data_IF_657029983777
#
_entry.id   IF_657029983777
#
_cell.length_a   1.000
_cell.length_b   1.000
_cell.length_c   1.000
_cell.angle_alpha   90.00
_cell.angle_beta   90.00
_cell.angle_gamma   90.00
#
_symmetry.space_group_name_H-M   'P 1'
#
loop_
_entity.id
_entity.type
_entity.pdbx_description
1 polymer ?
#
# COMPACT_ATOMS: atom_id res chain seq x y z
N UNK A 1 48.16 -29.33 -36.46
CA UNK A 1 47.60 -30.01 -35.28
C UNK A 1 47.70 -29.51 -34.64
N UNK A 2 46.78 -28.05 -34.19
CA UNK A 2 46.46 -27.69 -32.75
C UNK A 2 45.70 -28.04 -31.46
N UNK A 3 46.04 -28.88 -30.57
CA UNK A 3 45.50 -29.73 -29.28
C UNK A 3 44.69 -28.19 -28.71
N UNK A 4 43.53 -28.72 -28.66
CA UNK A 4 42.46 -27.61 -27.86
C UNK A 4 42.83 -28.12 -26.21
N UNK A 5 42.53 -27.55 -25.12
CA UNK A 5 42.37 -27.57 -23.73
C UNK A 5 41.17 -28.01 -23.93
N UNK A 6 40.86 -29.42 -23.19
CA UNK A 6 40.11 -29.81 -22.40
C UNK A 6 39.17 -28.87 -21.99
N UNK A 7 38.03 -28.64 -21.81
CA UNK A 7 37.00 -28.32 -20.66
C UNK A 7 36.59 -29.12 -19.76
N UNK A 8 37.69 -28.69 -18.25
CA UNK A 8 37.46 -29.26 -17.10
C UNK A 8 35.98 -28.90 -16.67
N UNK A 9 35.43 -30.16 -16.52
CA UNK A 9 34.02 -30.18 -15.55
C UNK A 9 34.50 -29.87 -14.36
N UNK A 10 34.19 -28.87 -14.18
CA UNK A 10 33.96 -28.17 -12.83
C UNK A 10 32.46 -28.39 -12.71
N UNK A 11 31.69 -29.53 -12.26
CA UNK A 11 30.77 -29.68 -11.60
C UNK A 11 30.63 -30.18 -10.44
N UNK A 12 31.40 -28.64 -9.42
CA UNK A 12 31.21 -28.84 -7.98
C UNK A 12 30.19 -29.48 -7.89
N UNK A 13 30.40 -30.71 -6.75
CA UNK A 13 29.46 -31.21 -6.21
C UNK A 13 28.79 -29.99 -4.98
N UNK A 14 27.68 -29.64 -5.37
CA UNK A 14 26.67 -28.76 -4.36
C UNK A 14 26.61 -29.59 -3.37
N UNK A 15 26.82 -29.67 -1.94
CA UNK A 15 26.56 -30.46 -1.10
C UNK A 15 24.61 -30.02 -0.70
N UNK A 16 24.33 -30.98 -0.16
CA UNK A 16 22.97 -30.95 -0.11
C UNK A 16 22.19 -29.65 1.04
N UNK A 17 23.84 -29.77 1.70
CA UNK A 17 23.76 -28.36 2.66
C UNK A 17 23.74 -27.78 2.06
N UNK A 18 24.85 -27.19 1.23
CA UNK A 18 25.03 -25.63 0.48
C UNK A 18 23.87 -25.46 -0.30
N UNK A 19 22.76 -26.43 -0.62
CA UNK A 19 21.63 -26.31 -1.35
C UNK A 19 20.45 -25.31 -0.06
N UNK A 20 20.58 -26.45 1.05
CA UNK A 20 19.77 -25.76 1.93
C UNK A 20 20.09 -25.17 2.49
N UNK A 21 21.08 -24.36 2.40
CA UNK A 21 21.45 -23.09 2.81
C UNK A 21 21.29 -22.13 1.91
N UNK A 22 21.95 -22.17 0.28
CA UNK A 22 20.88 -21.46 -0.75
C UNK A 22 19.54 -21.24 -1.10
N UNK A 23 19.06 -22.28 -0.58
CA UNK A 23 17.55 -22.42 0.04
C UNK A 23 16.73 -21.51 1.22
N UNK A 24 17.67 -21.85 2.20
CA UNK A 24 17.49 -21.54 3.37
C UNK A 24 17.93 -19.47 3.49
N UNK A 25 17.57 -18.71 2.73
CA UNK A 25 17.66 -17.37 3.52
C UNK A 25 15.74 -17.25 3.82
N UNK A 26 15.33 -17.92 5.16
CA UNK A 26 14.05 -18.29 5.52
C UNK A 26 13.43 -16.46 5.80
N UNK A 27 13.23 -15.78 4.86
CA UNK A 27 12.48 -14.48 4.81
C UNK A 27 11.44 -14.72 3.97
N UNK A 28 10.24 -14.22 5.17
CA UNK A 28 9.20 -14.15 4.49
C UNK A 28 8.78 -12.97 3.21
N UNK A 29 9.28 -12.19 3.48
CA UNK A 29 9.58 -10.59 2.64
C UNK A 29 10.77 -10.37 1.76
N UNK A 30 10.48 -10.72 0.30
CA UNK A 30 11.82 -10.75 -0.88
C UNK A 30 12.60 -8.93 -0.48
N UNK A 31 13.97 -8.62 -0.84
CA UNK A 31 14.41 -7.11 -0.87
C UNK A 31 13.48 -6.59 -1.59
N UNK A 32 13.10 -6.99 -3.42
CA UNK A 32 12.44 -6.43 -3.69
C UNK A 32 11.18 -5.73 -3.18
N UNK A 33 10.40 -6.22 -2.56
CA UNK A 33 9.25 -5.77 -2.01
C UNK A 33 9.41 -4.76 -1.08
N UNK A 34 10.51 -5.05 -0.01
CA UNK A 34 10.90 -4.22 1.34
C UNK A 34 11.40 -2.72 0.38
N UNK A 35 12.14 -2.50 -0.85
CA UNK A 35 12.45 -1.62 -1.56
C UNK A 35 11.07 -0.92 -2.14
N UNK A 36 10.39 -1.51 -2.78
CA UNK A 36 8.92 -1.38 -3.22
C UNK A 36 8.16 -0.83 -2.06
N UNK A 37 7.95 -1.14 -1.01
CA UNK A 37 7.38 -0.04 0.15
C UNK A 37 8.01 1.00 0.90
N UNK A 38 8.90 1.47 0.38
CA UNK A 38 9.94 2.98 0.05
C UNK A 38 9.31 3.41 -0.78
N UNK A 39 9.20 3.14 -1.73
CA UNK A 39 8.40 3.93 -3.16
C UNK A 39 7.56 4.44 -3.01
N UNK A 40 6.76 3.41 -2.49
CA UNK A 40 5.17 3.10 -1.97
C UNK A 40 5.46 4.52 -1.10
N UNK A 41 5.67 4.52 0.22
CA UNK A 41 5.84 5.34 0.95
C UNK A 41 6.05 6.98 0.62
N UNK A 42 6.82 6.99 -0.34
CA UNK A 42 7.65 8.33 -0.96
C UNK A 42 6.35 9.02 -2.12
N UNK A 43 5.66 8.06 -2.60
CA UNK A 43 4.83 8.13 -3.52
C UNK A 43 3.01 8.75 -2.54
N UNK A 44 2.80 7.80 -1.44
CA UNK A 44 1.78 8.43 -0.39
C UNK A 44 2.08 9.57 -0.19
N UNK A 45 3.46 10.10 0.57
CA UNK A 45 3.76 11.23 0.79
C UNK A 45 3.09 12.29 -0.50
N UNK A 46 3.55 12.39 -1.35
CA UNK A 46 2.99 13.09 -2.61
C UNK A 46 2.28 13.23 -2.63
N UNK A 47 1.06 12.22 -2.97
CA UNK A 47 -0.70 12.12 -2.98
C UNK A 47 -0.74 13.28 -1.92
N UNK A 48 -0.69 12.64 -0.37
CA UNK A 48 -1.35 12.95 0.50
C UNK A 48 -1.24 14.43 0.71
N UNK A 49 0.20 15.29 0.46
CA UNK A 49 0.40 16.78 0.66
C UNK A 49 -0.11 17.23 -0.68
N UNK A 50 -0.74 16.94 -2.09
CA UNK A 50 -0.98 17.41 -2.69
C UNK A 50 -2.33 17.63 -2.70
N UNK A 51 -3.36 16.86 -2.34
CA UNK A 51 -5.09 16.64 -2.11
C UNK A 51 -5.15 17.18 -0.84
N UNK A 52 -4.50 16.69 0.63
CA UNK A 52 -5.31 17.13 1.72
C UNK A 52 -5.26 18.35 1.82
N UNK A 53 -4.20 19.06 1.31
CA UNK A 53 -4.14 20.78 1.41
C UNK A 53 -5.69 21.40 1.09
N UNK A 54 -6.24 20.33 0.09
CA UNK A 54 -7.59 21.34 -0.21
C UNK A 54 -8.84 20.34 -0.15
N UNK A 55 -9.50 21.01 0.91
CA UNK A 55 -10.60 20.47 1.64
C UNK A 55 -11.36 19.56 0.37
N UNK A 56 -12.02 20.60 -0.20
CA UNK A 56 -12.52 20.01 -1.44
C UNK A 56 -12.28 19.11 -2.63
N UNK A 57 -10.96 18.60 -2.49
CA UNK A 57 -10.93 17.34 -3.06
C UNK A 57 -10.36 15.73 -2.85
N UNK A 58 -10.32 16.22 -1.35
CA UNK A 58 -9.83 15.36 -0.41
C UNK A 58 -10.60 13.78 -0.34
N UNK A 59 -12.33 13.73 -1.13
CA UNK A 59 -12.46 12.73 -2.13
C UNK A 59 -11.37 11.76 -2.81
N UNK A 60 -10.59 12.15 -3.49
CA UNK A 60 -9.70 12.08 -4.34
C UNK A 60 -8.79 10.82 -3.71
N UNK A 61 -8.55 10.95 -2.47
CA UNK A 61 -7.30 10.79 -2.03
C UNK A 61 -7.90 8.87 -1.45
N UNK A 62 -9.18 8.67 -1.28
CA UNK A 62 -9.66 7.41 -1.23
C UNK A 62 -9.91 7.10 -2.27
N UNK A 63 -10.07 7.41 -3.50
CA UNK A 63 -10.16 7.00 -4.69
C UNK A 63 -8.80 6.43 -5.45
N UNK A 64 -7.46 7.12 -4.88
CA UNK A 64 -6.35 7.14 -5.36
C UNK A 64 -5.65 5.83 -4.70
N UNK A 65 -6.19 5.72 -3.33
CA UNK A 65 -5.71 4.84 -2.58
C UNK A 65 -5.42 3.37 -3.24
N UNK A 66 -6.52 2.87 -3.63
CA UNK A 66 -6.97 1.89 -4.76
C UNK A 66 -6.05 1.68 -5.90
N UNK A 67 -6.09 2.28 -6.54
CA UNK A 67 -4.81 2.20 -7.58
C UNK A 67 -3.77 1.95 -7.33
N UNK A 68 -3.52 3.70 -6.21
CA UNK A 68 -1.89 3.39 -5.92
C UNK A 68 -1.44 2.12 -5.05
N UNK A 69 -2.21 1.44 -4.28
CA UNK A 69 -1.87 0.11 -3.61
C UNK A 69 -1.93 -1.13 -4.70
N UNK A 70 -3.12 -1.34 -6.02
CA UNK A 70 -2.92 -1.93 -6.94
C UNK A 70 -1.44 -1.61 -8.11
N UNK A 71 -0.57 -0.64 -8.05
CA UNK A 71 0.49 -0.36 -8.73
C UNK A 71 1.59 -0.72 -7.78
N UNK A 72 1.59 -0.62 -6.96
CA UNK A 72 2.64 -0.61 -5.87
C UNK A 72 2.84 -2.31 -5.19
N UNK A 73 1.64 -2.86 -5.15
CA UNK A 73 1.91 -4.33 -5.09
C UNK A 73 2.11 -5.52 -6.27
N UNK A 74 1.84 -4.80 -7.72
CA UNK A 74 2.31 -4.77 -9.14
C UNK A 74 3.98 -4.73 -9.51
N UNK A 75 4.63 -3.74 -8.72
CA UNK A 75 5.48 -3.24 -8.47
C UNK A 75 6.31 -4.47 -7.75
N UNK A 76 6.17 -4.30 -6.38
CA UNK A 76 6.82 -5.45 -5.74
C UNK A 76 7.27 -6.77 -6.19
N UNK A 77 6.24 -7.12 -7.11
CA UNK A 77 6.42 -8.85 -7.74
C UNK A 77 7.30 -8.13 -9.13
N UNK A 78 7.68 -7.22 -9.75
CA UNK A 78 8.53 -6.96 -10.82
C UNK A 78 9.31 -7.12 -10.45
N UNK A 79 9.76 -6.42 -9.10
CA UNK A 79 11.21 -6.18 -8.59
C UNK A 79 11.46 -7.63 -7.82
N UNK A 80 10.40 -8.44 -7.60
CA UNK A 80 10.85 -9.61 -6.87
C UNK A 80 11.60 -10.96 -7.40
N UNK A 81 11.75 -10.62 -8.63
CA UNK A 81 11.68 -12.32 -9.55
C UNK A 81 10.57 -12.54 -10.17
N UNK A 82 10.81 -12.81 -11.29
CA UNK A 82 9.37 -13.44 -12.05
C UNK A 82 8.32 -14.29 -11.75
N UNK A 83 8.84 -15.22 -11.18
CA UNK A 83 7.88 -16.48 -10.59
C UNK A 83 8.25 -17.31 -9.48
N UNK A 84 7.33 -16.63 -8.43
CA UNK A 84 7.88 -17.12 -6.53
C UNK A 84 6.08 -18.32 -6.18
N UNK A 85 6.80 -18.98 -5.51
CA UNK A 85 5.15 -19.94 -5.14
C UNK A 85 4.07 -18.55 -4.64
N UNK A 86 2.78 -19.15 -5.44
CA UNK A 86 1.10 -18.10 -5.11
C UNK A 86 1.33 -17.27 -3.55
N UNK A 87 1.74 -18.22 -2.49
CA UNK A 87 2.08 -17.19 -0.80
C UNK A 87 2.72 -16.12 -1.27
N UNK A 88 4.18 -16.19 -1.45
CA UNK A 88 5.29 -15.19 -2.15
C UNK A 88 4.79 -13.95 -2.39
N UNK A 89 4.23 -14.21 -3.67
CA UNK A 89 3.45 -13.37 -4.17
C UNK A 89 2.22 -12.36 -3.81
N UNK A 90 1.36 -13.08 -2.48
CA UNK A 90 0.30 -12.38 -1.81
C UNK A 90 1.05 -11.73 -0.60
N UNK A 91 1.94 -11.81 -0.08
CA UNK A 91 3.01 -11.72 0.82
C UNK A 91 3.37 -10.11 0.76
N UNK A 92 4.35 -10.09 -0.87
CA UNK A 92 5.00 -9.35 -1.27
C UNK A 92 4.13 -8.17 -1.51
N UNK A 93 3.34 -8.47 -2.24
CA UNK A 93 1.92 -7.23 -2.75
C UNK A 93 0.94 -6.80 -1.11
N UNK A 94 1.27 -7.53 -0.41
CA UNK A 94 0.42 -7.20 0.82
C UNK A 94 1.27 -6.44 1.90
N UNK A 95 2.88 -6.50 1.81
CA UNK A 95 3.59 -6.12 2.46
C UNK A 95 4.13 -4.31 2.00
N UNK A 96 3.78 -4.65 0.32
CA UNK A 96 3.97 -3.34 -0.36
C UNK A 96 2.51 -2.15 -0.05
N UNK A 97 1.64 -2.90 0.05
CA UNK A 97 0.09 -2.02 0.04
C UNK A 97 -0.07 -1.50 1.58
N UNK A 98 0.57 -2.74 2.69
CA UNK A 98 0.65 -2.40 3.90
C UNK A 98 1.44 -0.96 4.24
N UNK A 99 2.73 -1.35 4.00
CA UNK A 99 3.99 0.10 3.95
C UNK A 99 2.94 1.67 3.24
N UNK A 100 2.46 1.44 2.14
CA UNK A 100 1.62 2.69 1.66
C UNK A 100 0.43 3.36 2.38
N UNK A 101 -0.24 2.14 2.55
CA UNK A 101 -1.75 2.69 3.11
C UNK A 101 -0.99 2.86 4.65
N UNK A 102 -0.36 2.33 5.49
CA UNK A 102 -0.05 3.29 6.72
C UNK A 102 0.85 4.50 6.28
N UNK A 103 2.12 5.02 5.39
CA UNK A 103 1.96 6.12 4.76
C UNK A 103 0.88 7.03 4.27
N UNK A 104 -0.41 6.74 4.04
CA UNK A 104 -1.45 7.59 3.45
C UNK A 104 -2.11 7.70 4.77
N UNK A 105 -2.51 6.63 5.71
CA UNK A 105 -3.15 6.89 6.91
C UNK A 105 -2.55 8.06 7.86
N UNK A 106 -1.28 8.02 8.00
CA UNK A 106 -0.40 8.40 8.98
C UNK A 106 -0.51 10.19 8.65
N UNK A 107 -0.41 10.38 7.01
CA UNK A 107 -0.34 11.62 7.11
C UNK A 107 -1.36 12.20 6.54
N UNK A 108 -2.87 11.45 6.39
CA UNK A 108 -4.48 11.65 6.35
C UNK A 108 -4.64 12.39 8.01
N UNK A 109 -4.11 11.52 8.93
CA UNK A 109 -4.61 11.85 10.38
C UNK A 109 -3.59 13.18 10.56
N UNK A 110 -2.40 13.37 10.35
CA UNK A 110 -1.52 14.05 10.96
C UNK A 110 -1.90 15.79 10.13
N UNK A 111 -2.25 15.41 9.05
CA UNK A 111 -2.53 17.03 8.32
C UNK A 111 -3.83 17.26 8.84
N UNK A 112 -5.08 16.62 8.94
CA UNK A 112 -5.81 17.02 9.74
C UNK A 112 -6.26 17.33 10.93
N UNK A 113 -5.64 16.87 12.37
CA UNK A 113 -5.29 17.11 12.88
C UNK A 113 -4.43 18.78 13.06
N UNK A 114 -3.34 18.83 12.64
CA UNK A 114 -2.75 19.77 12.40
C UNK A 114 -4.05 21.28 12.25
N UNK A 115 -4.58 20.64 11.38
CA UNK A 115 -5.68 22.64 10.98
C UNK A 115 -6.54 22.17 11.97
N UNK A 116 -6.52 21.03 13.18
CA UNK A 116 -7.87 21.12 13.96
C UNK A 116 -6.74 21.58 15.45
N UNK A 117 -5.78 21.13 15.42
CA UNK A 117 -4.88 21.30 16.49
C UNK A 117 -4.52 22.96 16.05
N UNK A 118 -3.97 23.12 15.24
CA UNK A 118 -3.56 25.09 14.76
C UNK A 118 -4.17 25.90 14.62
N UNK A 119 -6.01 25.50 15.03
CA UNK A 119 -7.11 26.65 15.04
C UNK A 119 -6.83 27.65 15.66
N UNK A 120 -6.73 28.81 15.02
CA UNK A 120 -6.26 29.91 16.27
C UNK A 120 -7.96 30.65 16.27
N UNK A 121 -9.12 30.43 15.55
CA UNK A 121 -10.30 30.66 15.45
C UNK A 121 -10.55 32.69 14.28
N UNK A 122 -9.49 31.96 13.38
CA UNK A 122 -9.31 33.42 12.29
C UNK A 122 -10.50 33.25 11.37
N UNK A 123 -11.12 34.29 11.21
CA UNK A 123 -12.23 33.94 10.20
C UNK A 123 -12.04 35.67 9.64
N UNK A 124 -12.37 35.54 7.79
CA UNK A 124 -12.62 36.96 7.60
C UNK A 124 -13.88 37.49 8.09
N UNK A 125 -13.77 38.95 8.24
CA UNK A 125 -14.74 39.72 8.68
C UNK A 125 -16.60 39.27 7.80
N UNK A 126 -16.50 39.07 6.69
CA UNK A 126 -17.78 38.45 5.97
C UNK A 126 -18.02 37.08 6.33
N UNK A 127 -17.14 36.24 7.28
CA UNK A 127 -17.65 35.02 7.99
C UNK A 127 -17.66 35.33 9.59
N UNK A 128 -17.44 36.68 9.99
CA UNK A 128 -18.36 36.95 11.22
C UNK A 128 -16.89 37.37 12.32
N UNK A 129 -16.04 37.42 11.41
CA UNK A 129 -14.49 38.22 11.94
C UNK A 129 -13.89 36.78 13.17
N UNK A 130 -12.68 37.21 13.72
CA UNK A 130 -11.81 36.19 14.49
C UNK A 130 -12.58 35.97 16.05
N UNK A 131 -13.05 34.71 16.35
CA UNK A 131 -13.48 34.10 17.48
C UNK A 131 -12.20 34.30 18.53
N UNK A 132 -13.07 34.37 19.53
CA UNK A 132 -12.36 34.75 21.14
C UNK A 132 -12.59 33.28 21.66
N UNK A 133 -11.60 32.47 21.26
CA UNK A 133 -11.06 30.89 21.64
C UNK A 133 -9.74 30.87 21.73
N UNK A 134 -9.18 29.59 23.20
CA UNK A 134 -7.80 29.11 22.93
C UNK A 134 -7.57 27.87 21.54
N UNK A 135 -6.61 28.07 21.02
CA UNK A 135 -6.62 27.48 20.19
C UNK A 135 -6.53 26.25 20.42
N UNK A 136 -6.95 24.99 19.32
CA UNK A 136 -7.07 23.73 19.16
C UNK A 136 -8.58 23.05 19.07
N UNK A 137 -8.43 22.03 19.34
CA UNK A 137 -10.33 21.39 18.95
C UNK A 137 -11.20 21.89 19.48
N UNK A 138 -11.26 22.83 20.60
CA UNK A 138 -12.49 23.96 21.13
C UNK A 138 -12.81 24.54 20.14
N UNK A 139 -11.42 25.46 19.89
CA UNK A 139 -11.37 26.71 19.23
C UNK A 139 -12.77 26.66 17.72
N UNK A 140 -12.04 24.71 17.04
CA UNK A 140 -12.84 24.42 15.85
C UNK A 140 -14.41 23.94 16.26
N UNK A 141 -14.43 23.32 17.31
CA UNK A 141 -15.56 23.19 17.97
C UNK A 141 -16.89 24.29 18.05
N UNK A 142 -16.34 25.51 18.67
CA UNK A 142 -16.66 27.21 18.47
C UNK A 142 -17.24 27.69 16.99
N UNK A 143 -15.66 27.40 16.51
CA UNK A 143 -16.05 27.64 14.79
C UNK A 143 -17.24 27.06 14.47
N UNK A 144 -17.64 25.57 14.09
CA UNK A 144 -18.79 24.83 13.89
C UNK A 144 -20.80 25.47 14.51
N UNK A 145 -20.29 25.59 15.67
CA UNK A 145 -21.45 26.15 16.28
C UNK A 145 -21.47 27.53 15.55
N UNK A 146 -20.65 28.61 15.44
CA UNK A 146 -20.99 29.68 14.79
C UNK A 146 -21.02 29.55 13.23
N UNK A 147 -21.07 28.40 12.60
CA UNK A 147 -20.91 28.24 11.39
C UNK A 147 -22.84 27.34 11.18
N UNK A 148 -23.41 27.83 12.34
CA UNK A 148 -24.28 26.86 12.58
C UNK A 148 -24.90 25.11 12.20
N UNK A 149 -23.76 24.73 12.40
CA UNK A 149 -23.58 23.61 12.45
C UNK A 149 -23.91 22.52 13.96
N UNK A 150 -24.58 22.97 15.04
CA UNK A 150 -24.99 22.88 16.06
C UNK A 150 -25.61 21.75 16.13
N UNK A 151 -26.60 21.96 15.61
CA UNK A 151 -27.44 20.43 15.91
C UNK A 151 -27.06 19.07 15.15
N UNK A 152 -26.59 19.10 13.92
CA UNK A 152 -25.56 18.12 13.61
C UNK A 152 -24.44 17.68 14.56
N UNK A 153 -23.85 18.50 15.03
CA UNK A 153 -22.69 17.94 16.30
C UNK A 153 -23.69 17.22 17.32
N UNK A 154 -24.67 18.05 17.84
CA UNK A 154 -25.49 17.14 18.81
C UNK A 154 -26.14 16.05 18.48
N UNK A 155 -26.53 16.12 17.21
CA UNK A 155 -27.28 14.60 16.79
C UNK A 155 -26.58 13.67 16.77
N UNK A 156 -24.61 13.85 16.77
CA UNK A 156 -23.79 12.94 16.70
C UNK A 156 -22.86 12.55 18.02
N UNK A 157 -23.63 13.47 19.28
CA UNK A 157 -22.90 13.41 21.12
C UNK A 157 -22.77 14.10 21.11
N UNK A 158 -22.02 15.26 20.17
CA UNK A 158 -20.99 16.16 20.36
C UNK A 158 -21.47 17.24 20.83
N UNK A 159 -21.44 17.64 22.27
CA UNK A 159 -21.75 18.70 23.29
C UNK A 159 -20.68 19.81 23.43
N UNK A 160 -19.78 19.15 23.27
CA UNK A 160 -18.44 20.22 24.03
C UNK A 160 -17.15 20.06 23.08
N UNK A 161 -15.96 20.70 23.58
CA UNK A 161 -14.77 20.41 22.65
C UNK A 161 -14.11 19.25 23.06
N UNK A 162 -14.20 18.68 24.22
CA UNK A 162 -13.93 17.21 24.59
C UNK A 162 -14.48 16.33 23.82
N UNK A 163 -15.85 16.42 23.49
CA UNK A 163 -16.74 15.63 23.02
C UNK A 163 -16.20 15.44 21.49
N UNK A 164 -15.67 17.11 21.07
CA UNK A 164 -15.45 17.05 19.66
C UNK A 164 -14.20 16.48 19.08
N UNK A 165 -13.49 16.67 20.11
CA UNK A 165 -12.32 16.06 20.02
C UNK A 165 -12.03 14.63 20.05
N UNK A 166 -12.80 14.08 20.92
CA UNK A 166 -12.57 12.38 20.68
C UNK A 166 -13.63 12.29 18.79
N UNK A 167 -14.75 12.84 18.96
CA UNK A 167 -15.32 12.45 17.70
C UNK A 167 -14.60 12.63 16.71
N UNK A 168 -14.16 13.72 16.29
CA UNK A 168 -12.74 14.15 15.49
C UNK A 168 -11.45 12.50 15.04
N UNK A 169 -10.97 12.84 16.15
CA UNK A 169 -10.04 11.38 16.58
C UNK A 169 -10.67 10.42 15.91
N UNK A 170 -11.65 9.95 16.41
CA UNK A 170 -12.53 8.70 16.02
C UNK A 170 -12.68 8.39 14.26
N UNK A 171 -13.10 9.76 13.62
CA UNK A 171 -13.52 10.40 12.63
C UNK A 171 -12.57 9.70 11.68
N UNK A 172 -11.26 10.37 11.97
CA UNK A 172 -10.16 10.40 11.26
C UNK A 172 -9.54 8.83 11.27
N UNK A 173 -9.51 8.04 12.35
CA UNK A 173 -9.13 7.35 12.48
C UNK A 173 -9.84 6.12 11.71
N UNK A 174 -10.88 6.18 11.74
CA UNK A 174 -11.71 5.05 10.66
C UNK A 174 -11.87 5.56 8.89
N UNK A 175 -11.45 7.23 8.27
CA UNK A 175 -10.81 7.29 7.49
C UNK A 175 -9.57 6.80 7.10
N UNK A 176 -8.84 6.99 8.38
CA UNK A 176 -7.60 6.41 8.08
C UNK A 176 -7.15 4.56 7.57
N UNK A 177 -8.11 3.75 8.42
CA UNK A 177 -7.97 2.62 8.20
C UNK A 177 -8.79 2.12 7.38
N UNK A 178 -9.66 3.03 6.18
CA UNK A 178 -10.60 3.18 4.96
C UNK A 178 -9.36 3.11 4.14
N UNK A 179 -8.51 4.42 4.15
CA UNK A 179 -7.08 4.22 3.29
C UNK A 179 -5.97 2.95 3.45
N UNK A 180 -5.93 2.49 4.72
CA UNK A 180 -5.04 1.68 4.65
C UNK A 180 -5.57 -0.03 3.60
N UNK A 181 -7.50 0.01 4.45
CA UNK A 181 -8.18 -1.63 3.22
C UNK A 181 -7.56 -1.23 1.93
N UNK A 182 -7.94 0.19 1.59
CA UNK A 182 -8.10 0.36 -0.06
C UNK A 182 -6.78 0.04 -0.31
N UNK A 183 -5.59 0.92 0.20
CA UNK A 183 -4.37 0.29 -0.81
C UNK A 183 -3.84 -1.27 -0.25
N UNK A 184 -4.20 -1.81 0.61
CA UNK A 184 -3.94 -3.36 0.49
C UNK A 184 -4.83 -3.86 -0.22
N UNK A 185 -5.75 -3.76 -0.45
CA UNK A 185 -7.03 -4.45 -1.27
C UNK A 185 -6.55 -4.48 -2.41
N UNK A 186 -6.06 -2.95 -2.94
CA UNK A 186 -5.30 -2.54 -4.55
C UNK A 186 -3.98 -3.46 -4.50
N UNK A 187 -3.28 -3.83 -3.58
CA UNK A 187 -2.08 -4.62 -3.99
C UNK A 187 -2.47 -5.79 -4.43
N UNK A 188 -3.23 -6.39 -3.01
CA UNK A 188 -3.91 -7.67 -3.24
C UNK A 188 -4.25 -8.23 -4.20
N UNK A 189 -5.23 -7.23 -4.96
CA UNK A 189 -5.71 -7.43 -6.07
C UNK A 189 -4.22 -7.68 -7.61
N UNK A 190 -3.48 -6.82 -7.12
CA UNK A 190 -2.60 -7.43 -8.15
C UNK A 190 -1.80 -8.31 -8.15
N UNK A 191 -1.41 -8.73 -6.65
CA UNK A 191 -0.88 -9.45 -6.29
C UNK A 191 -1.60 -10.91 -7.05
N UNK A 192 -2.79 -11.19 -6.27
CA UNK A 192 -3.85 -12.11 -6.95
C UNK A 192 -3.84 -12.29 -8.72
N UNK A 193 -3.93 -11.29 -9.60
CA UNK A 193 -3.93 -11.13 -10.40
C UNK A 193 -2.65 -11.82 -11.26
N UNK A 194 -1.90 -11.57 -10.47
CA UNK A 194 -0.25 -12.31 -10.84
C UNK A 194 -0.13 -14.15 -10.26
N UNK A 195 -0.86 -14.16 -9.36
CA UNK A 195 -0.33 -15.10 -8.76
C UNK A 195 -1.23 -16.41 -9.59
N UNK A 196 -2.36 -15.59 -10.10
CA UNK A 196 -3.16 -16.86 -10.99
C UNK A 196 -2.79 -17.17 -12.30
N UNK A 197 -1.78 -16.42 -12.73
CA UNK A 197 -1.01 -16.76 -14.11
C UNK A 197 -0.19 -17.93 -14.35
N UNK A 198 0.25 -18.90 -15.48
CA UNK A 198 0.97 -19.65 -15.39
C UNK A 198 2.44 -19.55 -15.55
N UNK A 199 3.62 -19.88 -14.74
CA UNK A 199 4.31 -20.24 -15.28
C UNK A 199 4.82 -20.15 -16.53
N UNK A 200 5.91 -19.35 -17.82
CA UNK A 200 5.92 -19.93 -18.83
C UNK A 200 7.33 -20.97 -18.38
N UNK A 201 7.41 -21.78 -17.66
CA UNK A 201 8.68 -22.72 -18.10
C UNK A 201 7.79 -24.08 -17.70
N UNK A 202 6.76 -23.68 -17.17
CA UNK A 202 5.34 -25.03 -17.13
C UNK A 202 5.46 -25.13 -18.72
N UNK A 203 4.85 -23.92 -19.37
CA UNK A 203 4.23 -24.29 -20.66
C UNK A 203 5.23 -25.20 -21.49
N UNK A 204 6.40 -24.59 -21.37
CA UNK A 204 8.05 -25.58 -22.24
C UNK A 204 7.85 -26.71 -22.12
N UNK A 205 8.01 -27.52 -20.88
CA UNK A 205 7.60 -28.62 -20.04
C UNK A 205 6.93 -29.45 -20.80
N UNK A 206 5.40 -28.75 -20.59
CA UNK A 206 3.98 -29.59 -21.39
C UNK A 206 4.22 -30.03 -23.05
N UNK A 207 4.66 -28.95 -23.63
CA UNK A 207 5.15 -28.67 -24.94
C UNK A 207 5.94 -30.16 -25.19
N UNK A 208 7.30 -30.21 -24.36
CA UNK A 208 7.64 -30.84 -24.90
C UNK A 208 7.61 -32.21 -24.48
N UNK A 209 6.72 -32.76 -22.89
CA UNK A 209 6.36 -33.91 -23.41
C UNK A 209 5.00 -34.06 -24.46
N UNK A 210 4.23 -33.42 -24.57
CA UNK A 210 3.51 -33.41 -25.54
C UNK A 210 4.12 -33.83 -27.25
N UNK A 211 5.07 -33.06 -27.65
CA UNK A 211 6.37 -33.58 -28.17
C UNK A 211 6.46 -35.29 -28.68
N UNK A 212 7.11 -35.80 -27.59
CA UNK A 212 7.48 -36.89 -27.30
C UNK A 212 6.36 -37.65 -27.41
N UNK A 213 5.39 -37.91 -27.12
CA UNK A 213 4.17 -38.97 -26.61
C UNK A 213 3.09 -39.09 -28.24
N UNK A 214 3.79 -38.09 -29.17
CA UNK A 214 3.52 -37.91 -30.34
C UNK A 214 3.85 -38.74 -31.41
N UNK A 215 5.27 -38.96 -31.54
CA UNK A 215 6.05 -39.36 -31.73
C UNK A 215 6.52 -41.10 -31.64
N UNK A 216 5.94 -40.98 -30.45
CA UNK A 216 5.72 -42.70 -29.92
C UNK A 216 4.46 -43.31 -30.35
N UNK A 217 3.63 -42.54 -30.76
CA UNK A 217 2.18 -43.34 -31.83
C UNK A 217 2.18 -43.08 -33.10
N UNK A 218 3.07 -42.47 -33.57
CA UNK A 218 3.90 -42.38 -35.13
C UNK A 218 4.19 -43.60 -35.03
N UNK A 219 5.25 -44.62 -34.36
CA UNK A 219 5.76 -45.53 -35.25
C UNK A 219 5.44 -47.15 -34.10
N UNK A 220 3.75 -46.83 -34.14
CA UNK A 220 2.94 -48.38 -33.95
C UNK A 220 2.57 -48.63 -34.64
#
# INVERSE_FOLDING_TARGET
>A
MSELPAATTDQAHLTPELIAERQGNGRFLDRGAVFAGWVGLGMGLVIAIAFELIVAIQPLVFLLALPAGAIIGAYANVRSERWRPRGRVLANSAYAGVVTGIGLALLYVAIRLLFIYADSGYRVDTQGGQLSCVPGPACTYERYLAAGRGPELTASGVTDGASFEAFVLSEHLSGGLTLLALSVGGALIAGGLRASRTPPFRQERSRSTSGYAVSDAADA
#
